data_IF_253665665988
#
_entry.id   IF_253665665988
#
_cell.length_a   1.000
_cell.length_b   1.000
_cell.length_c   1.000
_cell.angle_alpha   90.00
_cell.angle_beta   90.00
_cell.angle_gamma   90.00
#
_symmetry.space_group_name_H-M   'P 1'
#
loop_
_entity.id
_entity.type
_entity.pdbx_description
1 polymer ?
#
# COMPACT_ATOMS: atom_id res chain seq x y z
N UNK A 1 -1.43 41.48 -46.16
CA UNK A 1 -1.08 39.64 -46.05
C UNK A 1 -2.05 39.13 -44.96
N UNK A 2 -3.02 38.03 -45.09
CA UNK A 2 -3.38 37.32 -44.58
C UNK A 2 -3.34 35.95 -44.11
N UNK A 3 -3.15 36.07 -42.86
CA UNK A 3 -2.94 34.44 -42.78
C UNK A 3 -4.29 33.42 -41.98
N UNK A 4 -4.67 32.81 -43.33
CA UNK A 4 -5.48 31.94 -43.11
C UNK A 4 -4.88 30.66 -42.06
N UNK A 5 -5.97 30.30 -41.11
CA UNK A 5 -5.57 29.55 -40.12
C UNK A 5 -6.49 28.26 -40.68
N UNK A 6 -5.80 27.46 -41.10
CA UNK A 6 -6.59 26.15 -41.39
C UNK A 6 -7.25 25.31 -40.43
N UNK A 7 -8.07 24.88 -40.34
CA UNK A 7 -8.93 24.54 -39.07
C UNK A 7 -8.92 22.69 -39.46
N UNK A 8 -8.36 22.22 -39.06
CA UNK A 8 -8.67 20.32 -39.31
C UNK A 8 -9.71 20.11 -38.81
N UNK A 9 -10.45 19.51 -39.21
CA UNK A 9 -11.82 18.88 -38.88
C UNK A 9 -11.31 17.14 -38.52
N UNK A 10 -11.59 16.89 -37.42
CA UNK A 10 -11.33 15.95 -36.51
C UNK A 10 -12.49 14.94 -37.37
N UNK A 11 -12.47 13.71 -37.91
CA UNK A 11 -13.29 13.27 -38.50
C UNK A 11 -13.87 12.09 -37.32
N UNK A 12 -15.49 12.70 -36.83
CA UNK A 12 -16.39 11.81 -35.85
C UNK A 12 -16.14 10.85 -36.80
N UNK A 13 -16.07 9.50 -35.96
CA UNK A 13 -15.95 8.25 -36.37
C UNK A 13 -17.66 7.84 -35.57
N UNK A 14 -19.10 7.53 -36.36
CA UNK A 14 -19.59 7.03 -36.20
C UNK A 14 -19.75 5.09 -36.26
N UNK A 15 -19.91 4.77 -35.04
CA UNK A 15 -20.12 3.68 -35.44
C UNK A 15 -21.02 2.96 -35.75
N UNK A 16 -21.48 2.47 -36.91
CA UNK A 16 -22.46 1.56 -38.14
C UNK A 16 -23.78 1.18 -36.54
N UNK A 17 -24.46 1.01 -36.34
CA UNK A 17 -25.62 0.83 -35.23
C UNK A 17 -26.17 -0.51 -36.17
N UNK A 18 -25.53 -1.43 -35.57
CA UNK A 18 -26.07 -2.87 -36.06
C UNK A 18 -27.72 -2.71 -35.95
N UNK A 19 -28.35 -2.66 -37.30
CA UNK A 19 -30.03 -3.00 -37.24
C UNK A 19 -29.93 -4.34 -36.62
N UNK A 20 -30.23 -4.60 -35.46
CA UNK A 20 -30.65 -5.77 -34.89
C UNK A 20 -31.85 -6.07 -35.19
N UNK A 21 -32.61 -6.83 -35.67
CA UNK A 21 -33.66 -7.42 -36.29
C UNK A 21 -34.67 -7.66 -34.90
N UNK A 22 -35.62 -6.73 -34.92
CA UNK A 22 -36.47 -6.85 -33.37
C UNK A 22 -36.79 -7.97 -32.53
N UNK A 23 -37.03 -8.87 -33.82
CA UNK A 23 -37.70 -9.85 -33.19
C UNK A 23 -36.57 -10.99 -32.58
N UNK A 24 -34.82 -10.76 -32.84
CA UNK A 24 -34.34 -11.59 -32.51
C UNK A 24 -33.65 -10.98 -31.05
N UNK A 25 -33.90 -9.88 -30.78
CA UNK A 25 -33.42 -9.20 -29.67
C UNK A 25 -33.39 -9.77 -28.43
N UNK A 26 -34.56 -10.90 -28.08
CA UNK A 26 -34.88 -11.36 -26.92
C UNK A 26 -34.00 -12.52 -27.21
N UNK A 27 -33.93 -12.76 -28.22
CA UNK A 27 -33.10 -14.38 -28.24
C UNK A 27 -31.69 -14.40 -28.05
N UNK A 28 -31.05 -12.99 -28.39
CA UNK A 28 -29.58 -12.51 -27.88
C UNK A 28 -29.88 -12.16 -26.77
N UNK A 29 -30.02 -11.80 -25.72
CA UNK A 29 -30.58 -11.27 -24.49
C UNK A 29 -30.14 -12.70 -23.84
N UNK A 30 -31.24 -13.87 -23.91
CA UNK A 30 -31.06 -15.20 -23.49
C UNK A 30 -29.61 -15.61 -23.54
N UNK A 31 -29.13 -15.58 -24.65
CA UNK A 31 -27.63 -16.31 -25.19
C UNK A 31 -26.45 -15.82 -24.33
N UNK A 32 -26.64 -14.51 -24.15
CA UNK A 32 -25.68 -13.34 -23.71
C UNK A 32 -25.67 -13.75 -22.16
N UNK A 33 -27.46 -13.45 -21.47
CA UNK A 33 -27.08 -14.13 -20.03
C UNK A 33 -26.75 -15.82 -19.94
N UNK A 34 -26.98 -16.81 -20.76
CA UNK A 34 -26.58 -18.01 -20.65
C UNK A 34 -24.92 -18.12 -20.20
N UNK A 35 -24.53 -17.74 -21.46
CA UNK A 35 -22.99 -17.60 -21.38
C UNK A 35 -22.30 -16.77 -20.45
N UNK A 36 -23.14 -15.63 -19.96
CA UNK A 36 -22.77 -14.74 -18.59
C UNK A 36 -22.72 -15.77 -17.28
N UNK A 37 -23.82 -16.75 -17.06
CA UNK A 37 -24.10 -17.80 -16.28
C UNK A 37 -22.96 -18.99 -16.33
N UNK A 38 -22.69 -19.34 -17.37
CA UNK A 38 -21.66 -20.20 -17.41
C UNK A 38 -20.35 -19.83 -17.32
N UNK A 39 -20.25 -18.44 -17.42
CA UNK A 39 -19.01 -18.10 -17.15
C UNK A 39 -19.29 -17.82 -15.31
N UNK A 40 -19.63 -17.04 -15.18
CA UNK A 40 -19.73 -17.39 -13.45
C UNK A 40 -19.68 -18.58 -12.94
N UNK A 41 -20.38 -19.69 -13.12
CA UNK A 41 -20.29 -21.08 -12.71
C UNK A 41 -19.04 -21.85 -12.94
N UNK A 42 -18.12 -21.17 -14.04
CA UNK A 42 -16.72 -22.11 -14.82
C UNK A 42 -15.99 -21.37 -13.95
N UNK A 43 -15.73 -20.17 -13.68
CA UNK A 43 -14.91 -18.87 -12.86
C UNK A 43 -15.41 -18.34 -11.52
N UNK A 44 -16.21 -18.85 -11.27
CA UNK A 44 -17.02 -18.84 -10.16
C UNK A 44 -17.14 -19.81 -8.84
N UNK A 45 -15.67 -20.40 -9.45
CA UNK A 45 -15.04 -21.44 -8.48
C UNK A 45 -14.73 -20.59 -7.12
N UNK A 46 -15.62 -20.67 -5.47
CA UNK A 46 -15.41 -20.88 -4.73
C UNK A 46 -14.56 -19.43 -3.85
N UNK A 47 -15.59 -18.42 -3.59
CA UNK A 47 -15.70 -17.78 -2.43
C UNK A 47 -16.96 -18.12 -1.29
N UNK A 48 -17.30 -19.69 -1.56
CA UNK A 48 -17.61 -20.49 -0.60
C UNK A 48 -16.80 -20.70 0.61
N UNK A 49 -15.80 -19.65 1.12
CA UNK A 49 -14.97 -20.69 2.03
C UNK A 49 -15.68 -21.00 3.45
N UNK A 50 -16.39 -22.29 2.70
CA UNK A 50 -17.18 -23.14 4.32
C UNK A 50 -15.65 -23.00 4.94
N UNK A 51 -15.62 -22.75 6.70
CA UNK A 51 -15.35 -22.55 7.56
C UNK A 51 -14.22 -24.08 7.41
N UNK A 52 -13.27 -24.64 7.14
CA UNK A 52 -12.74 -25.06 7.15
C UNK A 52 -11.85 -25.66 8.50
N UNK A 53 -12.82 -26.14 8.74
CA UNK A 53 -12.32 -26.77 10.77
C UNK A 53 -10.52 -27.22 10.63
N UNK A 54 -9.82 -26.11 10.54
CA UNK A 54 -8.25 -26.36 10.59
C UNK A 54 -8.59 -27.10 12.22
N UNK A 55 -7.75 -28.56 11.95
CA UNK A 55 -7.33 -28.65 12.83
C UNK A 55 -6.73 -27.78 14.07
N UNK A 56 -6.91 -27.59 14.99
CA UNK A 56 -6.26 -26.68 16.34
C UNK A 56 -5.04 -27.38 15.98
N UNK A 57 -4.18 -26.33 15.26
CA UNK A 57 -2.84 -25.76 15.43
C UNK A 57 -3.04 -24.63 16.10
N UNK A 58 -2.74 -25.02 17.91
CA UNK A 58 -2.78 -24.45 18.90
C UNK A 58 -1.81 -23.56 18.40
N UNK A 59 -2.39 -21.93 18.39
CA UNK A 59 -1.84 -20.87 17.73
C UNK A 59 -1.29 -20.61 19.65
N UNK A 60 -0.03 -20.79 19.34
CA UNK A 60 0.37 -20.43 20.36
C UNK A 60 0.59 -19.01 20.83
N UNK A 61 -0.56 -18.86 22.35
CA UNK A 61 -1.02 -17.02 21.90
C UNK A 61 -0.09 -16.38 22.35
N UNK A 62 1.80 -16.77 22.75
CA UNK A 62 3.05 -15.64 22.70
C UNK A 62 3.17 -15.84 21.22
N UNK A 63 2.93 -16.10 20.19
CA UNK A 63 2.74 -15.77 19.17
C UNK A 63 2.78 -14.35 18.64
N UNK A 64 1.01 -14.46 18.84
CA UNK A 64 0.16 -12.97 18.72
C UNK A 64 0.98 -11.71 19.56
N UNK A 65 0.93 -12.26 21.01
CA UNK A 65 1.19 -11.45 21.96
C UNK A 65 2.74 -10.11 21.26
N UNK A 66 3.65 -11.21 20.63
CA UNK A 66 4.94 -10.97 20.33
C UNK A 66 4.81 -9.97 19.46
N UNK A 67 4.28 -10.44 18.22
CA UNK A 67 3.92 -9.74 17.23
C UNK A 67 3.82 -7.83 17.02
N UNK A 68 2.92 -7.82 18.19
CA UNK A 68 2.33 -6.14 18.08
C UNK A 68 2.49 -5.77 19.62
N UNK A 69 3.19 -6.21 20.29
CA UNK A 69 3.66 -5.66 21.89
C UNK A 69 3.56 -4.10 21.66
N UNK A 70 2.74 -3.63 21.69
CA UNK A 70 2.69 -2.07 22.13
C UNK A 70 2.05 -1.55 20.77
N UNK A 71 2.55 -1.67 19.48
CA UNK A 71 1.72 -1.19 18.70
C UNK A 71 0.30 -1.78 18.23
N UNK A 72 -0.69 -0.44 17.45
CA UNK A 72 -1.93 -0.44 17.42
C UNK A 72 -1.81 -0.42 16.18
N UNK A 73 -2.08 -1.68 15.08
CA UNK A 73 -2.14 -1.32 14.09
C UNK A 73 -3.70 -1.28 13.21
N UNK A 74 -4.76 -0.91 13.80
CA UNK A 74 -5.74 -0.52 13.52
C UNK A 74 -6.17 1.03 13.54
N UNK A 75 -5.23 2.24 13.45
CA UNK A 75 -5.05 2.95 13.55
C UNK A 75 -5.24 3.47 11.75
N UNK A 76 -6.44 3.77 11.32
CA UNK A 76 -6.81 4.53 10.10
C UNK A 76 -6.28 5.51 9.73
N UNK A 77 -5.83 6.66 10.47
CA UNK A 77 -4.84 7.80 10.26
C UNK A 77 -3.37 8.08 10.26
N UNK A 78 -2.66 8.08 8.93
CA UNK A 78 -1.30 8.10 9.27
C UNK A 78 -0.99 9.83 8.81
N UNK A 79 -0.39 10.65 9.94
CA UNK A 79 0.47 11.60 10.00
C UNK A 79 1.98 11.22 9.02
N UNK A 80 2.36 12.23 8.41
CA UNK A 80 3.81 12.07 7.72
C UNK A 80 4.34 13.32 8.03
N UNK A 81 5.88 13.30 8.61
CA UNK A 81 6.50 14.73 8.99
C UNK A 81 7.32 14.82 7.56
N UNK A 82 7.96 16.49 7.90
CA UNK A 82 8.08 16.63 6.38
C UNK A 82 9.48 15.74 5.90
N UNK A 83 10.07 15.61 6.86
CA UNK A 83 11.53 14.49 7.29
C UNK A 83 10.92 13.11 6.30
N UNK A 84 9.61 12.74 6.80
CA UNK A 84 9.22 11.35 6.27
C UNK A 84 8.93 11.10 4.83
N UNK A 85 8.29 12.38 4.36
CA UNK A 85 7.87 12.44 3.02
C UNK A 85 8.93 13.00 2.23
N UNK A 86 10.16 13.55 1.99
CA UNK A 86 11.23 13.80 1.46
C UNK A 86 12.03 12.42 1.17
N UNK A 87 12.23 11.24 2.57
CA UNK A 87 13.08 10.53 2.61
C UNK A 87 11.82 9.25 1.71
N UNK A 88 10.74 9.31 1.05
CA UNK A 88 9.48 8.84 0.78
C UNK A 88 9.48 8.86 -0.58
N UNK A 89 9.68 9.95 -0.74
CA UNK A 89 10.07 10.78 -2.67
C UNK A 89 11.62 10.37 -3.45
N UNK A 90 12.53 10.09 -2.27
CA UNK A 90 14.21 10.39 -2.78
C UNK A 90 13.91 8.91 -2.60
N UNK A 91 13.53 7.79 -2.22
CA UNK A 91 13.47 6.28 -2.07
C UNK A 91 12.32 5.80 -2.65
N UNK A 92 11.56 6.09 -3.29
CA UNK A 92 10.52 5.76 -4.67
C UNK A 92 9.50 5.53 -3.08
N UNK A 93 9.34 5.68 -2.10
CA UNK A 93 8.25 4.69 -1.12
C UNK A 93 6.52 5.15 -1.47
N UNK A 94 5.69 4.75 -1.88
CA UNK A 94 4.66 5.26 -1.51
C UNK A 94 3.71 5.15 -0.31
N UNK A 95 2.52 5.69 -0.19
CA UNK A 95 1.96 6.16 0.57
C UNK A 95 1.13 5.19 1.15
N UNK A 96 0.55 3.94 -0.34
CA UNK A 96 -0.15 2.85 -0.23
C UNK A 96 1.35 1.80 0.71
N UNK A 97 2.23 1.96 0.24
CA UNK A 97 3.45 0.85 0.64
C UNK A 97 3.38 1.21 2.13
N UNK A 98 3.46 2.05 2.96
CA UNK A 98 3.26 2.13 3.99
C UNK A 98 2.58 1.89 4.83
N UNK A 99 1.34 1.99 4.37
CA UNK A 99 0.01 1.64 4.68
C UNK A 99 0.33 0.05 5.11
N UNK A 100 0.79 -0.71 3.86
CA UNK A 100 0.59 -1.99 3.59
C UNK A 100 1.60 -2.23 4.96
N UNK A 101 3.26 -2.18 4.76
CA UNK A 101 3.86 -2.06 6.10
C UNK A 101 3.47 -1.67 7.25
N UNK A 102 2.64 -0.62 7.76
CA UNK A 102 1.91 -0.23 9.12
C UNK A 102 1.21 -1.25 9.27
N UNK A 103 0.33 -2.27 8.23
CA UNK A 103 -1.10 -3.54 8.56
C UNK A 103 0.16 -4.64 8.63
N UNK A 104 0.84 -5.20 8.04
CA UNK A 104 1.80 -6.36 7.83
C UNK A 104 3.06 -6.87 8.32
N UNK A 105 4.18 -5.37 8.62
CA UNK A 105 5.42 -5.11 8.65
C UNK A 105 5.95 -6.15 9.85
N UNK A 106 6.51 -7.24 9.91
CA UNK A 106 6.92 -7.02 10.86
C UNK A 106 8.01 -6.14 11.68
N UNK A 107 7.55 -5.92 13.44
CA UNK A 107 8.41 -5.16 14.32
C UNK A 107 9.61 -5.57 14.82
N UNK A 108 11.32 -4.99 14.45
CA UNK A 108 12.06 -4.66 14.81
C UNK A 108 12.17 -3.84 15.53
N UNK A 109 12.11 -4.83 17.05
CA UNK A 109 12.12 -3.77 18.78
C UNK A 109 13.99 -3.80 18.91
N UNK A 110 14.89 -4.19 17.99
CA UNK A 110 16.15 -3.71 18.26
C UNK A 110 16.31 -2.25 17.49
N UNK A 111 15.34 -2.02 16.65
CA UNK A 111 15.41 -0.41 16.05
C UNK A 111 14.09 0.02 16.24
N UNK A 112 13.54 -0.23 17.71
CA UNK A 112 12.58 0.36 17.80
C UNK A 112 12.91 1.02 19.53
N UNK A 113 12.38 2.13 19.42
CA UNK A 113 12.52 2.89 20.73
C UNK A 113 11.04 2.41 21.61
N UNK A 114 10.88 1.57 22.54
CA UNK A 114 9.50 2.03 23.02
C UNK A 114 9.35 2.87 24.41
N UNK A 115 10.39 3.32 24.82
CA UNK A 115 10.64 3.94 26.01
C UNK A 115 10.56 5.94 25.03
N UNK A 116 10.94 6.15 24.25
CA UNK A 116 11.00 7.37 23.35
C UNK A 116 10.01 8.40 23.54
N UNK A 117 10.24 9.73 24.28
CA UNK A 117 9.62 10.68 24.65
C UNK A 117 9.08 11.97 23.62
N UNK A 118 7.90 12.12 23.05
CA UNK A 118 6.16 12.23 24.13
C UNK A 118 6.20 10.41 23.42
N UNK A 119 6.13 10.45 22.31
CA UNK A 119 5.52 8.66 21.84
C UNK A 119 6.53 7.58 21.65
N UNK A 120 6.29 6.69 22.25
CA UNK A 120 7.51 5.10 21.50
C UNK A 120 7.70 5.06 20.02
N UNK A 121 8.40 4.97 19.36
CA UNK A 121 9.18 4.57 18.23
C UNK A 121 8.86 3.19 18.12
N UNK A 122 8.63 2.84 16.98
CA UNK A 122 8.30 1.26 16.34
C UNK A 122 9.14 1.70 14.76
N UNK A 123 9.54 0.36 14.50
CA UNK A 123 10.77 0.24 13.41
C UNK A 123 10.05 -1.09 12.89
N UNK A 124 8.87 -1.01 11.62
CA UNK A 124 8.45 -1.86 11.30
C UNK A 124 9.00 -2.29 9.45
N UNK A 125 9.40 -3.71 9.53
CA UNK A 125 10.02 -3.85 8.55
C UNK A 125 9.07 -5.03 7.57
N UNK A 126 9.41 -5.13 6.53
CA UNK A 126 8.32 -5.91 5.11
C UNK A 126 8.95 -5.49 3.54
N UNK A 127 8.44 -6.32 2.77
CA UNK A 127 8.82 -6.35 1.23
C UNK A 127 7.53 -5.61 0.83
N UNK A 128 7.64 -4.07 -0.40
CA UNK A 128 6.52 -3.23 -0.79
C UNK A 128 6.32 -4.47 -2.26
N UNK A 129 5.39 -4.03 -2.95
CA UNK A 129 4.69 -4.95 -4.04
C UNK A 129 5.78 -4.65 -5.29
N UNK A 130 6.51 -3.72 -5.46
CA UNK A 130 7.69 -3.32 -5.84
C UNK A 130 9.25 -4.24 -5.48
N UNK A 131 8.85 -5.20 -4.49
CA UNK A 131 9.90 -6.13 -3.80
C UNK A 131 11.37 -5.14 -3.62
N UNK A 132 11.00 -4.06 -3.18
CA UNK A 132 11.67 -3.20 -2.29
C UNK A 132 11.18 -3.54 -0.87
N UNK A 133 12.89 -3.76 -0.02
CA UNK A 133 13.07 -4.12 1.63
C UNK A 133 12.86 -2.83 2.09
N UNK A 134 12.23 -2.49 2.92
CA UNK A 134 12.07 -1.39 3.63
C UNK A 134 11.96 -1.26 4.84
N UNK A 135 12.58 -0.38 5.69
CA UNK A 135 12.05 -0.46 7.07
C UNK A 135 11.29 1.21 7.59
N UNK A 136 10.39 0.74 8.13
CA UNK A 136 9.48 2.30 8.46
C UNK A 136 8.89 2.37 9.47
N UNK A 137 9.29 4.03 10.75
CA UNK A 137 9.49 3.99 11.76
C UNK A 137 8.68 4.84 11.86
N UNK A 138 7.59 4.55 13.00
CA UNK A 138 6.33 4.85 13.50
C UNK A 138 6.60 5.36 14.96
N UNK A 139 5.97 6.47 15.10
CA UNK A 139 5.94 7.09 15.83
C UNK A 139 4.36 6.63 16.82
N UNK A 140 3.83 6.43 17.52
CA UNK A 140 2.62 6.12 17.91
C UNK A 140 2.00 6.58 19.64
N UNK A 141 1.13 7.43 19.64
CA UNK A 141 0.64 7.56 20.55
C UNK A 141 -0.64 8.38 20.70
N UNK A 142 -1.39 8.54 21.67
CA UNK A 142 -2.87 9.13 21.68
C UNK A 142 -4.14 8.29 20.63
N UNK A 143 -4.18 7.50 20.19
CA UNK A 143 -4.67 6.97 19.01
C UNK A 143 -3.94 7.30 17.49
N UNK A 144 -2.63 7.93 17.26
CA UNK A 144 -2.64 8.10 16.40
C UNK A 144 -1.07 7.77 16.14
N UNK A 145 -1.05 7.62 15.06
CA UNK A 145 0.16 7.00 13.88
C UNK A 145 1.20 7.86 13.08
N UNK A 146 2.22 8.62 13.53
CA UNK A 146 2.63 9.36 12.83
C UNK A 146 4.24 8.76 11.79
N UNK A 147 4.47 8.81 10.48
CA UNK A 147 5.62 8.10 9.73
C UNK A 147 6.58 9.33 10.20
N UNK A 148 7.82 8.95 10.74
CA UNK A 148 8.79 9.67 11.48
C UNK A 148 10.34 9.47 10.06
N UNK A 149 10.09 8.43 9.43
CA UNK A 149 11.41 8.10 8.37
C UNK A 149 10.86 6.68 7.63
N UNK A 150 11.51 6.62 6.25
CA UNK A 150 11.29 5.23 5.79
C UNK A 150 12.76 5.02 4.81
N UNK A 151 13.21 3.93 5.19
CA UNK A 151 14.53 3.39 5.11
C UNK A 151 14.36 2.45 4.11
N UNK A 152 15.00 2.24 2.76
CA UNK A 152 15.28 1.31 2.13
C UNK A 152 16.50 0.12 2.57
N UNK A 153 16.73 -1.00 3.22
CA UNK A 153 17.18 -1.48 3.67
C UNK A 153 18.04 -2.58 2.19
N UNK A 154 17.70 -2.69 1.35
CA UNK A 154 18.54 -2.99 0.28
C UNK A 154 19.75 -1.90 -1.27
N UNK A 155 18.87 -0.66 -0.67
CA UNK A 155 19.86 0.55 -1.45
C UNK A 155 20.40 1.58 -0.68
N UNK A 156 21.30 1.75 -0.74
CA UNK A 156 22.22 2.98 0.07
C UNK A 156 21.92 4.24 -0.85
N UNK A 157 20.55 5.00 -0.49
CA UNK A 157 20.16 6.73 -0.86
C UNK A 157 20.88 7.61 -0.62
N UNK A 158 21.06 8.69 -1.26
CA UNK A 158 21.78 9.96 -1.23
C UNK A 158 20.66 10.76 -1.03
N UNK A 159 20.29 11.00 0.20
CA UNK A 159 18.59 11.82 0.16
C UNK A 159 19.41 12.96 1.25
N UNK A 160 18.84 13.94 0.82
CA UNK A 160 19.07 15.54 1.28
C UNK A 160 17.72 16.13 1.91
N UNK A 161 17.50 15.68 3.21
CA UNK A 161 16.10 16.02 3.31
C UNK A 161 16.55 16.79 4.71
N UNK A 162 15.14 17.86 4.96
CA UNK A 162 15.03 18.18 6.44
C UNK A 162 15.74 18.07 7.73
N UNK A 163 16.48 18.31 8.61
CA UNK A 163 16.72 17.56 9.75
C UNK A 163 17.91 16.50 9.84
N UNK A 164 18.29 15.89 8.16
CA UNK A 164 19.29 15.60 8.55
C UNK A 164 20.84 16.05 9.08
N UNK A 165 20.82 17.24 8.86
CA UNK A 165 21.95 18.03 9.29
C UNK A 165 21.81 18.46 10.97
N UNK A 166 21.01 18.16 11.69
CA UNK A 166 20.26 18.49 13.26
C UNK A 166 21.06 17.55 14.08
N UNK A 167 22.03 17.98 14.84
CA UNK A 167 22.47 17.40 15.48
C UNK A 167 21.84 16.74 16.81
N UNK A 168 20.94 17.44 17.03
CA UNK A 168 20.28 16.86 18.14
C UNK A 168 19.24 15.46 17.32
N UNK A 169 19.13 15.48 16.29
CA UNK A 169 18.27 14.12 15.72
C UNK A 169 18.97 13.01 15.80
N UNK A 170 20.30 13.05 16.51
CA UNK A 170 20.76 11.50 16.86
C UNK A 170 21.35 10.57 15.85
N UNK A 171 21.27 11.24 14.74
CA UNK A 171 21.28 10.07 13.69
C UNK A 171 22.70 10.35 12.51
N UNK A 172 23.48 11.37 13.42
CA UNK A 172 24.73 11.66 12.77
C UNK A 172 25.88 10.85 13.23
N UNK A 173 25.76 9.05 12.72
CA UNK A 173 27.16 8.26 12.78
C UNK A 173 26.50 6.81 12.56
N UNK A 174 26.55 6.64 10.98
CA UNK A 174 26.88 5.41 10.75
C UNK A 174 27.96 4.99 11.60
N UNK A 175 27.76 4.29 12.27
CA UNK A 175 28.85 2.79 12.86
C UNK A 175 28.41 1.70 11.88
N UNK A 176 28.98 1.63 10.94
CA UNK A 176 29.75 0.30 10.30
C UNK A 176 30.53 -0.46 11.62
N UNK A 177 30.26 -1.41 11.81
CA UNK A 177 30.88 -2.37 12.86
C UNK A 177 29.81 -3.82 13.00
#
# INVERSE_FOLDING_TARGET
MAHETETTAIPYFYPKYLNLNRKWVPLAIVVVLGIVFLFVKRFGKDTTTKPKTTTDRKRDPAADVNRNRGFDRRVSFIEYTQHAKCRMQCRHITQAEVEEIMKEGTINYKKSDVNDRPCPTYALEGITADNQRVRIVFAQCDLKSKVVTCIDLNTDWECHCPGDDDPASGRGKNRNE
#
